data_IF_752688377907
#
_entry.id   IF_752688377907
#
_cell.length_a   1.000
_cell.length_b   1.000
_cell.length_c   1.000
_cell.angle_alpha   90.00
_cell.angle_beta   90.00
_cell.angle_gamma   90.00
#
_symmetry.space_group_name_H-M   'P 1'
#
loop_
_entity.id
_entity.type
_entity.pdbx_description
1 polymer ?
#
# COMPACT_ATOMS: atom_id res chain seq x y z
N UNK A 1 -4.78 -9.23 25.44
CA UNK A 1 -5.74 -8.95 26.85
C UNK A 1 -4.61 -8.77 27.61
N UNK A 2 -3.76 -9.09 27.85
CA UNK A 2 -3.05 -9.41 28.54
C UNK A 2 -1.89 -7.93 29.16
N UNK A 3 -1.63 -7.13 28.03
CA UNK A 3 -0.87 -6.06 28.56
C UNK A 3 -1.98 -4.75 28.65
N UNK A 4 -3.19 -4.73 28.08
CA UNK A 4 -4.46 -3.54 28.41
C UNK A 4 -4.83 -3.91 29.77
N UNK A 5 -4.73 -5.25 30.21
CA UNK A 5 -5.19 -5.99 31.79
C UNK A 5 -3.93 -5.00 32.87
N UNK A 6 -2.75 -5.14 32.46
CA UNK A 6 -1.93 -4.74 33.70
C UNK A 6 -1.66 -3.26 33.54
N UNK A 7 -1.08 -2.44 32.21
CA UNK A 7 -0.57 -1.18 32.08
C UNK A 7 -2.14 -0.10 31.40
N UNK A 8 -3.39 -1.02 31.74
CA UNK A 8 -4.32 0.35 31.06
C UNK A 8 -4.50 1.08 30.12
N UNK A 9 -5.62 1.13 29.48
CA UNK A 9 -5.80 1.66 28.08
C UNK A 9 -5.06 3.02 28.00
N UNK A 10 -5.00 3.79 28.74
CA UNK A 10 -4.27 5.39 28.49
C UNK A 10 -2.67 4.61 28.03
N UNK A 11 -1.66 3.79 28.74
CA UNK A 11 -0.69 3.67 28.91
C UNK A 11 -0.18 2.73 27.30
N UNK A 12 -1.30 2.19 27.12
CA UNK A 12 -0.90 1.51 25.55
C UNK A 12 -0.99 2.31 24.43
N UNK A 13 -2.17 3.56 24.41
CA UNK A 13 -2.74 3.95 23.58
C UNK A 13 -1.58 5.29 23.04
N UNK A 14 -1.26 5.84 24.74
CA UNK A 14 -0.20 6.80 24.80
C UNK A 14 1.11 6.82 24.58
N UNK A 15 1.70 5.75 25.41
CA UNK A 15 3.05 4.90 25.29
C UNK A 15 3.38 3.93 24.37
N UNK A 16 3.09 2.99 24.34
CA UNK A 16 3.14 1.81 23.60
C UNK A 16 3.19 1.78 21.94
N UNK A 17 1.96 2.33 21.75
CA UNK A 17 1.74 3.05 20.74
C UNK A 17 2.48 3.88 19.86
N UNK A 18 2.88 5.13 20.29
CA UNK A 18 3.94 6.34 20.01
C UNK A 18 5.68 4.96 19.59
N UNK A 19 5.71 4.42 20.82
CA UNK A 19 7.43 3.70 20.54
C UNK A 19 6.84 2.58 19.42
N UNK A 20 5.50 1.74 18.83
CA UNK A 20 5.57 0.84 17.68
C UNK A 20 5.73 1.77 16.29
N UNK A 21 5.25 2.82 16.18
CA UNK A 21 5.39 3.71 15.09
C UNK A 21 6.56 3.33 14.04
N UNK A 22 7.71 4.50 15.10
CA UNK A 22 8.85 4.28 14.56
C UNK A 22 9.61 2.79 14.42
N UNK A 23 9.39 1.64 15.52
CA UNK A 23 9.82 0.41 15.06
C UNK A 23 9.47 -0.07 14.14
N UNK A 24 8.18 -0.17 13.26
CA UNK A 24 7.58 -0.45 12.37
C UNK A 24 7.78 0.11 11.03
N UNK A 25 7.91 1.00 11.16
CA UNK A 25 8.39 2.08 9.98
C UNK A 25 9.69 1.67 9.44
N UNK A 26 10.85 1.38 10.83
CA UNK A 26 12.13 1.21 10.66
C UNK A 26 12.17 -0.17 10.07
N UNK A 27 11.22 -1.30 10.37
CA UNK A 27 11.51 -2.54 10.52
C UNK A 27 11.21 -2.89 8.75
N UNK A 28 10.04 -2.13 8.51
CA UNK A 28 9.23 -2.45 7.17
C UNK A 28 10.71 -1.98 5.94
N UNK A 29 11.10 -0.29 6.07
CA UNK A 29 11.93 -0.18 5.37
C UNK A 29 13.60 -0.97 5.59
N UNK A 30 13.88 -1.08 6.29
CA UNK A 30 14.81 -2.14 6.66
C UNK A 30 14.70 -3.74 5.76
N UNK A 31 13.60 -4.02 5.50
CA UNK A 31 13.00 -5.19 4.89
C UNK A 31 13.36 -5.29 3.33
N UNK A 32 12.44 -3.90 3.24
CA UNK A 32 12.64 -2.89 2.16
C UNK A 32 14.15 -3.18 1.19
N UNK A 33 14.60 -2.61 2.32
CA UNK A 33 16.57 -2.17 1.60
C UNK A 33 16.87 -3.67 1.56
N UNK A 34 16.77 -4.36 1.88
CA UNK A 34 17.64 -5.78 2.11
C UNK A 34 17.15 -6.26 0.92
N UNK A 35 15.53 -6.46 0.73
CA UNK A 35 15.12 -7.52 -0.73
C UNK A 35 15.12 -6.32 -1.73
N UNK A 36 15.63 -5.18 -1.73
CA UNK A 36 16.55 -4.71 -3.39
C UNK A 36 17.70 -4.85 -3.09
N UNK A 37 18.35 -4.77 -1.99
CA UNK A 37 19.81 -5.46 -1.74
C UNK A 37 19.95 -6.83 -2.54
N UNK A 38 19.35 -7.56 -1.85
CA UNK A 38 19.47 -9.47 -2.28
C UNK A 38 18.42 -9.83 -4.01
N UNK A 39 17.94 -8.29 -4.61
CA UNK A 39 17.33 -8.60 -6.02
C UNK A 39 17.97 -7.42 -7.23
N UNK A 40 18.68 -6.21 -6.59
CA UNK A 40 19.30 -5.80 -7.33
C UNK A 40 19.83 -6.02 -8.98
N UNK A 41 20.71 -6.46 -8.81
CA UNK A 41 21.52 -7.46 -9.85
C UNK A 41 20.41 -8.11 -11.16
N UNK A 42 19.49 -9.42 -10.69
CA UNK A 42 18.63 -9.54 -11.12
C UNK A 42 17.25 -8.67 -12.02
N UNK A 43 17.41 -7.53 -11.26
CA UNK A 43 16.33 -6.22 -11.60
C UNK A 43 17.19 -5.57 -13.27
N UNK A 44 18.58 -5.09 -12.63
CA UNK A 44 19.26 -4.76 -13.55
C UNK A 44 19.57 -5.25 -15.00
N UNK A 45 19.59 -6.66 -14.84
CA UNK A 45 20.28 -7.93 -15.52
C UNK A 45 19.01 -7.62 -16.45
N UNK A 46 17.80 -8.01 -16.12
CA UNK A 46 16.50 -8.31 -17.01
C UNK A 46 15.36 -7.15 -17.38
N UNK A 47 15.48 -6.04 -17.30
CA UNK A 47 14.83 -4.79 -17.50
C UNK A 47 13.71 -5.37 -18.03
N UNK A 48 13.56 -5.69 -19.03
CA UNK A 48 12.08 -6.25 -19.86
C UNK A 48 11.29 -7.10 -18.81
N UNK A 49 12.12 -8.21 -18.43
CA UNK A 49 10.62 -9.10 -17.29
C UNK A 49 10.34 -8.12 -16.81
N UNK A 50 10.71 -6.83 -16.09
CA UNK A 50 10.09 -5.81 -14.93
C UNK A 50 9.33 -5.57 -15.95
N UNK A 51 9.38 -4.81 -17.32
CA UNK A 51 8.37 -4.03 -17.56
C UNK A 51 7.01 -5.51 -18.21
N UNK A 52 7.49 -6.51 -17.99
CA UNK A 52 6.42 -7.41 -18.15
C UNK A 52 5.30 -7.71 -17.12
N UNK A 53 6.35 -7.35 -16.00
CA UNK A 53 5.54 -7.43 -14.55
C UNK A 53 4.91 -6.45 -14.64
N UNK A 54 5.27 -4.65 -14.59
CA UNK A 54 4.82 -3.66 -14.12
C UNK A 54 3.13 -3.37 -14.87
N UNK A 55 2.98 -3.86 -15.95
CA UNK A 55 2.31 -3.23 -17.02
C UNK A 55 1.10 -4.04 -16.17
N UNK A 56 0.57 -5.43 -16.35
CA UNK A 56 -0.27 -5.80 -15.32
C UNK A 56 -0.49 -5.44 -13.92
N UNK A 57 0.29 -5.46 -13.28
CA UNK A 57 0.58 -4.61 -12.06
C UNK A 57 -0.54 -3.40 -12.27
N UNK A 58 0.23 -2.53 -13.13
CA UNK A 58 -0.19 -1.09 -12.90
C UNK A 58 -2.28 -0.84 -13.47
N UNK A 59 -2.03 -1.81 -14.41
CA UNK A 59 -3.25 -1.77 -14.88
C UNK A 59 -4.38 -2.39 -13.96
N UNK A 60 -3.57 -3.43 -13.32
CA UNK A 60 -4.99 -3.60 -12.20
C UNK A 60 -5.17 -3.21 -11.05
N UNK A 61 -4.12 -2.23 -10.23
CA UNK A 61 -3.77 -1.04 -9.47
C UNK A 61 -5.09 0.14 -9.75
N UNK A 62 -4.80 0.83 -11.39
CA UNK A 62 -5.61 1.57 -11.89
C UNK A 62 -7.10 0.83 -11.97
N UNK A 63 -7.35 0.15 -12.11
CA UNK A 63 -8.37 -0.23 -12.66
C UNK A 63 -9.34 -0.65 -11.07
N UNK A 64 -8.78 -1.26 -9.96
CA UNK A 64 -9.67 -1.58 -8.62
C UNK A 64 -9.45 -0.27 -8.58
N UNK A 65 -8.99 0.68 -7.91
CA UNK A 65 -9.07 2.21 -8.22
C UNK A 65 -10.22 2.98 -8.56
N UNK A 66 -9.81 2.70 -9.67
CA UNK A 66 -10.75 3.19 -10.87
C UNK A 66 -12.84 3.22 -10.72
N UNK A 67 -12.67 1.26 -10.46
CA UNK A 67 -13.97 1.02 -10.01
C UNK A 67 -14.33 1.36 -8.64
N UNK A 68 -13.67 1.62 -7.65
CA UNK A 68 -13.63 2.24 -5.87
C UNK A 68 -14.18 3.65 -6.56
N UNK A 69 -13.53 4.09 -7.11
CA UNK A 69 -13.30 5.41 -6.79
C UNK A 69 -14.77 5.80 -7.46
N UNK A 70 -14.81 5.09 -8.59
CA UNK A 70 -16.29 5.75 -9.50
C UNK A 70 -17.19 4.73 -9.00
N UNK A 71 -17.41 3.77 -8.20
CA UNK A 71 -19.16 3.40 -7.56
C UNK A 71 -18.86 4.25 -6.32
N UNK A 72 -17.68 4.39 -5.37
CA UNK A 72 -17.89 5.55 -4.30
C UNK A 72 -18.99 6.58 -4.86
N UNK A 73 -18.30 7.28 -6.02
CA UNK A 73 -19.47 8.29 -6.55
C UNK A 73 -20.76 7.89 -6.87
N UNK A 74 -21.00 6.74 -7.60
CA UNK A 74 -22.11 6.52 -7.87
C UNK A 74 -22.78 6.52 -6.67
N UNK A 75 -22.20 5.61 -5.85
CA UNK A 75 -22.93 5.69 -4.50
C UNK A 75 -23.20 6.90 -3.30
N UNK A 76 -22.94 8.19 -4.05
CA UNK A 76 -22.81 9.62 -3.54
C UNK A 76 -21.52 9.53 -2.37
N UNK A 77 -21.00 8.70 -2.01
CA UNK A 77 -20.14 8.70 -0.94
C UNK A 77 -19.54 10.24 -0.60
N UNK A 78 -19.03 10.67 0.68
CA UNK A 78 -18.24 12.05 0.67
C UNK A 78 -16.59 12.02 0.27
N UNK A 79 -16.10 12.65 -0.07
CA UNK A 79 -14.26 12.70 -0.79
C UNK A 79 -13.86 11.87 0.29
N UNK A 80 -14.19 12.30 1.37
CA UNK A 80 -13.31 11.56 2.84
C UNK A 80 -13.32 10.49 3.37
N UNK A 81 -14.54 9.73 2.45
CA UNK A 81 -14.97 8.09 2.55
C UNK A 81 -14.29 7.41 1.31
N UNK A 82 -14.85 8.26 0.03
CA UNK A 82 -14.45 7.71 -1.11
C UNK A 82 -13.15 7.46 -1.63
N UNK A 83 -11.80 8.31 -1.44
CA UNK A 83 -10.80 8.41 -1.98
C UNK A 83 -10.14 7.50 -0.80
N UNK A 84 -10.16 7.60 0.52
CA UNK A 84 -9.57 6.52 1.47
C UNK A 84 -9.78 4.74 1.20
N UNK A 85 -10.92 4.89 0.54
CA UNK A 85 -11.85 3.43 0.65
C UNK A 85 -10.99 2.74 -0.80
N UNK A 86 -11.34 3.79 -1.59
CA UNK A 86 -10.60 3.78 -3.32
C UNK A 86 -9.12 3.00 -3.41
N UNK A 87 -8.32 3.56 -2.57
CA UNK A 87 -6.89 3.88 -1.85
C UNK A 87 -6.50 2.51 -1.47
N UNK A 88 -7.71 1.84 0.03
CA UNK A 88 -7.18 0.49 0.52
C UNK A 88 -7.44 -0.63 -0.43
N UNK A 89 -8.59 -0.55 -1.80
CA UNK A 89 -9.23 -1.61 -2.54
C UNK A 89 -8.00 -1.82 -3.30
N UNK A 90 -7.02 -0.15 -3.87
CA UNK A 90 -6.07 -0.55 -4.71
C UNK A 90 -4.81 -1.01 -4.44
N UNK A 91 -4.58 -1.35 -2.81
CA UNK A 91 -3.07 -1.10 -2.77
C UNK A 91 -3.17 -3.24 -2.10
N UNK A 92 -2.08 -3.45 -2.55
CA UNK A 92 -1.36 -4.71 -1.69
C UNK A 92 -0.43 -4.98 -0.56
N UNK A 93 -0.43 -5.98 0.33
CA UNK A 93 0.16 -6.10 1.24
C UNK A 93 1.23 -7.02 1.10
N UNK A 94 2.84 -6.27 0.56
CA UNK A 94 4.00 -6.70 -0.35
C UNK A 94 4.58 -7.40 0.86
N UNK A 95 4.53 -7.23 1.67
CA UNK A 95 5.24 -7.74 3.11
C UNK A 95 4.98 -9.53 3.11
N UNK A 96 3.52 -9.74 3.33
CA UNK A 96 2.96 -10.91 3.39
C UNK A 96 3.34 -11.85 1.96
N UNK A 97 3.04 -11.09 0.82
CA UNK A 97 2.93 -11.33 -0.36
C UNK A 97 4.59 -11.74 -0.75
N UNK A 98 5.80 -11.18 -0.16
CA UNK A 98 7.07 -11.63 -0.27
C UNK A 98 7.45 -12.89 0.70
N UNK A 99 6.81 -12.41 2.02
CA UNK A 99 7.29 -13.77 2.69
C UNK A 99 6.23 -15.20 1.69
N UNK A 100 5.26 -15.15 1.60
CA UNK A 100 4.84 -16.52 1.05
C UNK A 100 5.24 -16.46 -0.11
N UNK A 101 5.94 -15.73 -1.04
CA UNK A 101 6.38 -15.96 -2.25
C UNK A 101 8.21 -17.04 -2.28
N UNK A 102 8.45 -16.44 -1.05
CA UNK A 102 9.76 -16.82 -0.80
C UNK A 102 9.57 -17.74 -0.16
N UNK A 103 8.88 -18.38 1.13
CA UNK A 103 8.32 -19.62 1.03
C UNK A 103 8.09 -20.79 0.32
N UNK A 104 7.13 -20.16 -0.45
CA UNK A 104 6.57 -21.67 -1.58
C UNK A 104 7.35 -21.51 -2.51
N UNK A 105 8.33 -20.86 -3.09
CA UNK A 105 8.86 -20.64 -4.60
C UNK A 105 9.92 -20.81 -4.58
N UNK A 106 10.50 -20.06 -3.02
CA UNK A 106 12.03 -19.80 -3.20
C UNK A 106 12.61 -18.68 -3.34
N UNK A 107 13.53 -17.76 -2.90
CA UNK A 107 14.21 -16.85 -3.28
C UNK A 107 14.22 -16.16 -4.25
N UNK A 108 15.34 -16.74 -5.21
CA UNK A 108 15.69 -17.35 -6.60
C UNK A 108 14.55 -17.38 -7.31
N UNK A 109 13.24 -17.26 -7.04
CA UNK A 109 12.09 -17.50 -8.11
C UNK A 109 11.74 -16.82 -8.89
N UNK A 110 10.90 -16.58 -9.96
CA UNK A 110 10.30 -15.22 -10.65
C UNK A 110 9.07 -14.68 -10.10
N UNK A 111 8.64 -15.50 -9.23
CA UNK A 111 7.71 -14.72 -8.15
C UNK A 111 8.05 -14.15 -7.11
N UNK A 112 9.10 -14.70 -6.59
CA UNK A 112 9.66 -13.92 -5.30
C UNK A 112 10.04 -12.69 -6.17
N UNK A 113 10.99 -12.67 -7.34
CA UNK A 113 11.08 -11.47 -7.50
C UNK A 113 10.16 -10.39 -8.25
N UNK A 114 8.67 -10.58 -8.65
CA UNK A 114 7.65 -10.01 -9.39
C UNK A 114 7.16 -9.60 -7.88
N UNK A 115 7.05 -10.00 -6.41
CA UNK A 115 6.90 -9.62 -5.76
C UNK A 115 7.51 -8.15 -4.55
N UNK A 116 9.10 -8.33 -4.66
CA UNK A 116 9.66 -6.94 -5.02
C UNK A 116 9.35 -6.10 -5.96
N UNK A 117 9.58 -6.69 -7.03
CA UNK A 117 9.89 -5.23 -7.94
C UNK A 117 8.07 -4.42 -7.84
N UNK A 118 7.13 -5.56 -7.93
CA UNK A 118 5.69 -4.91 -7.36
C UNK A 118 5.56 -3.99 -6.69
N UNK A 119 6.69 -3.42 -5.46
CA UNK A 119 6.45 -2.83 -4.63
C UNK A 119 7.20 -1.34 -4.98
N UNK A 120 7.80 -1.54 -5.94
CA UNK A 120 8.70 -0.43 -6.79
C UNK A 120 8.15 0.85 -7.14
N UNK A 121 7.08 -0.02 -8.06
CA UNK A 121 6.05 0.21 -9.29
C UNK A 121 4.59 0.76 -8.44
N UNK A 122 4.46 -0.21 -7.49
CA UNK A 122 3.10 0.41 -6.64
C UNK A 122 3.12 1.60 -5.64
N UNK A 123 4.39 1.89 -5.19
CA UNK A 123 4.35 3.18 -4.05
C UNK A 123 4.68 4.22 -5.26
N UNK A 124 4.76 4.66 -6.50
CA UNK A 124 5.19 5.50 -7.40
C UNK A 124 3.79 5.76 -7.71
N UNK A 125 3.46 4.76 -8.18
CA UNK A 125 1.39 4.69 -8.96
C UNK A 125 0.67 5.25 -7.96
N UNK A 126 0.95 4.69 -6.45
CA UNK A 126 0.00 5.10 -5.67
C UNK A 126 -0.03 6.71 -4.98
N UNK A 127 1.41 7.26 -5.02
CA UNK A 127 1.43 8.42 -4.61
C UNK A 127 0.62 9.43 -5.86
N UNK A 128 0.87 9.17 -7.15
CA UNK A 128 0.14 9.73 -8.40
C UNK A 128 -1.55 9.44 -8.19
N UNK A 129 -1.61 8.07 -7.60
CA UNK A 129 -3.22 7.96 -7.24
C UNK A 129 -3.76 9.24 -6.99
N UNK A 130 -3.01 9.01 -5.77
CA UNK A 130 -3.34 10.03 -4.24
C UNK A 130 -3.80 11.68 -4.95
N UNK A 131 -2.46 12.15 -5.95
CA UNK A 131 -2.04 13.36 -6.37
C UNK A 131 -3.70 13.49 -7.57
N UNK A 132 -4.11 12.11 -7.86
CA UNK A 132 -5.41 12.63 -8.50
C UNK A 132 -6.40 12.76 -8.06
N UNK A 133 -6.71 12.16 -6.47
CA UNK A 133 -8.22 12.34 -5.84
C UNK A 133 -7.89 13.80 -5.30
N UNK A 134 -6.78 14.17 -5.23
CA UNK A 134 -6.78 15.50 -4.02
C UNK A 134 -6.43 17.01 -5.40
N UNK A 135 -6.58 16.51 -6.73
CA UNK A 135 -7.08 17.18 -8.03
C UNK A 135 -8.56 17.02 -8.27
N UNK A 136 -9.23 16.17 -8.03
CA UNK A 136 -10.31 15.46 -8.60
C UNK A 136 -11.49 15.96 -7.02
N UNK A 137 -11.36 16.11 -6.24
CA UNK A 137 -11.97 16.39 -5.30
C UNK A 137 -13.23 17.43 -5.24
N UNK A 138 -12.92 18.21 -5.97
CA UNK A 138 -14.21 18.96 -6.92
C UNK A 138 -15.26 18.06 -7.12
N UNK A 139 -14.89 16.70 -7.91
CA UNK A 139 -15.87 16.00 -8.20
C UNK A 139 -16.83 15.43 -7.23
N UNK A 140 -16.80 15.31 -6.02
CA UNK A 140 -17.32 14.96 -4.73
C UNK A 140 -17.82 15.84 -3.74
N UNK A 141 -19.62 16.34 -3.62
CA UNK A 141 -20.09 17.15 -2.90
C UNK A 141 -19.08 17.46 -2.10
N UNK A 142 -18.97 18.69 -1.57
CA UNK A 142 -18.09 19.40 -0.19
C UNK A 142 -19.25 19.21 0.57
N UNK A 143 -19.39 18.37 1.68
CA UNK A 143 -20.02 18.79 2.86
C UNK A 143 -19.35 20.05 3.51
N UNK A 144 -19.56 21.22 3.20
CA UNK A 144 -19.70 22.21 3.40
C UNK A 144 -21.12 22.76 4.02
N UNK A 145 -21.25 22.04 4.97
CA UNK A 145 -22.36 22.34 6.54
C UNK A 145 -22.85 21.42 6.84
N UNK A 146 -22.24 20.44 7.97
CA UNK A 146 -22.96 20.10 9.32
C UNK A 146 -22.10 19.59 10.54
N UNK A 147 -21.43 20.74 10.89
CA UNK A 147 -21.01 20.83 12.15
C UNK A 147 -20.51 22.14 13.08
N UNK A 148 -22.62 22.73 13.28
CA UNK A 148 -22.52 23.72 14.12
C UNK A 148 -22.34 22.88 15.38
#
# INVERSE_FOLDING_TARGET
KWILARKGETWFKEKFLHVLTPVTITALLATLVLLFSFKGETILANPLTILWIAIPLSIQTILIFALGYGLAKILKLSYRDAAPSAMIGASNHFEVAIATSTMLFGLSSGAALATVVGVLIEVPLMLALVKFCTRTTHWFKSEDTAVE
#
